data_IF_674748972129
#
_entry.id   IF_674748972129
#
_cell.length_a   1.000
_cell.length_b   1.000
_cell.length_c   1.000
_cell.angle_alpha   90.00
_cell.angle_beta   90.00
_cell.angle_gamma   90.00
#
_symmetry.space_group_name_H-M   'P 1'
#
loop_
_entity.id
_entity.type
_entity.pdbx_description
1 polymer ?
#
# COMPACT_ATOMS: atom_id res chain seq x y z
N UNK A 1 -7.35 -56.06 22.54
CA UNK A 1 -7.65 -54.50 21.57
C UNK A 1 -8.22 -53.89 22.54
N UNK A 2 -7.45 -52.65 22.89
CA UNK A 2 -8.11 -51.50 22.82
C UNK A 2 -7.81 -50.26 22.08
N UNK A 3 -9.12 -50.03 21.53
CA UNK A 3 -9.42 -48.82 20.49
C UNK A 3 -9.07 -47.51 21.18
N UNK A 4 -8.06 -46.92 20.62
CA UNK A 4 -7.73 -45.64 21.32
C UNK A 4 -8.71 -44.62 20.23
N UNK A 5 -9.58 -44.09 19.86
CA UNK A 5 -10.34 -43.17 18.99
C UNK A 5 -9.91 -41.99 19.65
N UNK A 6 -8.86 -41.14 18.91
CA UNK A 6 -8.18 -39.91 18.90
C UNK A 6 -9.22 -39.09 18.22
N UNK A 7 -10.67 -38.40 18.92
CA UNK A 7 -11.17 -37.26 17.81
C UNK A 7 -10.50 -36.38 17.51
N UNK A 8 -9.26 -35.98 16.34
CA UNK A 8 -8.68 -34.74 16.54
C UNK A 8 -9.87 -33.96 15.98
N UNK A 9 -10.32 -32.66 16.46
CA UNK A 9 -11.32 -31.83 16.09
C UNK A 9 -10.58 -30.96 15.05
N UNK A 10 -11.13 -30.90 13.53
CA UNK A 10 -9.54 -30.03 12.98
C UNK A 10 -10.10 -28.85 13.40
N UNK A 11 -8.63 -28.39 13.66
CA UNK A 11 -8.34 -26.74 14.76
C UNK A 11 -8.73 -25.78 12.95
N UNK A 12 -10.03 -25.61 12.29
CA UNK A 12 -10.05 -24.94 11.56
C UNK A 12 -8.92 -23.20 11.78
N UNK A 13 -7.77 -23.22 10.90
CA UNK A 13 -7.44 -22.24 11.21
C UNK A 13 -7.43 -20.79 10.47
N UNK A 14 -8.64 -20.19 11.13
CA UNK A 14 -8.91 -19.37 10.52
C UNK A 14 -7.96 -18.23 10.41
N UNK A 15 -6.73 -17.67 9.18
CA UNK A 15 -5.93 -16.96 9.17
C UNK A 15 -6.46 -15.16 9.89
N UNK A 16 -5.41 -14.85 10.76
CA UNK A 16 -5.75 -12.69 11.57
C UNK A 16 -6.23 -12.41 10.85
N UNK A 17 -7.34 -11.76 11.49
CA UNK A 17 -8.06 -10.43 10.80
C UNK A 17 -7.03 -9.06 11.17
N UNK A 18 -5.79 -9.32 10.26
CA UNK A 18 -4.73 -8.19 10.89
C UNK A 18 -4.20 -7.79 9.21
N UNK A 19 -3.76 -7.05 8.90
CA UNK A 19 -3.08 -6.44 8.13
C UNK A 19 -1.56 -7.43 7.76
N UNK A 20 -1.27 -7.64 6.59
CA UNK A 20 -0.42 -8.49 6.25
C UNK A 20 1.30 -8.57 5.93
N UNK A 21 2.26 -8.12 6.46
CA UNK A 21 3.28 -7.68 5.53
C UNK A 21 3.94 -8.78 5.01
N UNK A 22 3.40 -7.91 3.30
CA UNK A 22 4.55 -9.00 2.24
C UNK A 22 6.06 -8.44 2.19
N UNK A 23 6.92 -9.40 2.20
CA UNK A 23 8.47 -9.05 1.72
C UNK A 23 8.93 -9.03 -0.09
N UNK A 24 7.77 -9.40 -0.79
CA UNK A 24 7.97 -9.59 -2.32
C UNK A 24 6.71 -8.44 -2.82
N UNK A 25 7.15 -7.74 -3.86
CA UNK A 25 6.17 -7.03 -4.53
C UNK A 25 4.59 -7.75 -4.83
N UNK A 26 3.66 -7.93 -4.83
CA UNK A 26 2.30 -8.54 -5.02
C UNK A 26 1.53 -7.26 -5.66
N UNK A 27 1.62 -6.00 -5.70
CA UNK A 27 1.08 -5.24 -6.17
C UNK A 27 1.30 -4.62 -7.26
N UNK A 28 3.00 -4.87 -7.03
CA UNK A 28 3.92 -3.92 -8.20
C UNK A 28 4.48 -5.34 -9.18
N UNK A 29 5.11 -5.02 -10.37
CA UNK A 29 6.03 -6.05 -10.74
C UNK A 29 7.41 -5.77 -10.06
N UNK A 30 7.87 -7.22 -9.77
CA UNK A 30 8.98 -7.48 -9.26
C UNK A 30 10.30 -6.75 -9.87
N UNK A 31 10.42 -5.91 -11.35
CA UNK A 31 11.23 -5.25 -11.63
C UNK A 31 11.23 -3.72 -10.81
N UNK A 32 10.17 -3.74 -10.01
CA UNK A 32 10.20 -2.55 -9.23
C UNK A 32 10.98 -2.13 -8.17
N UNK A 33 11.73 -3.27 -7.62
CA UNK A 33 12.72 -3.51 -6.19
C UNK A 33 14.44 -2.89 -6.81
N UNK A 34 14.28 -2.86 -8.83
CA UNK A 34 15.62 -2.57 -9.02
C UNK A 34 15.90 -0.98 -9.26
N UNK A 35 14.40 -0.74 -8.33
CA UNK A 35 14.24 0.78 -8.61
C UNK A 35 13.98 1.65 -7.25
N UNK A 36 14.53 0.77 -6.37
CA UNK A 36 14.29 1.07 -4.96
C UNK A 36 15.42 0.90 -4.26
N UNK A 37 15.62 1.43 -3.26
CA UNK A 37 17.48 1.27 -2.45
C UNK A 37 16.70 1.31 -0.99
N UNK A 38 17.66 0.88 -0.15
CA UNK A 38 16.91 0.79 1.22
C UNK A 38 17.57 2.09 1.72
N UNK A 39 16.58 2.19 2.89
CA UNK A 39 15.94 3.20 3.98
C UNK A 39 15.98 3.09 5.33
N UNK A 40 16.82 3.31 6.31
CA UNK A 40 16.50 3.46 7.68
C UNK A 40 15.16 4.68 7.51
N UNK A 41 14.60 3.81 7.87
CA UNK A 41 12.97 4.82 8.15
C UNK A 41 12.82 4.21 9.56
N UNK A 42 12.44 5.33 10.96
CA UNK A 42 11.97 5.18 12.11
C UNK A 42 10.62 5.26 12.41
N UNK A 43 10.09 4.49 13.52
CA UNK A 43 8.59 4.22 13.77
C UNK A 43 7.90 5.16 13.46
N UNK A 44 8.01 6.38 14.33
CA UNK A 44 7.63 7.72 14.10
C UNK A 44 7.81 8.36 12.88
N UNK A 45 8.27 8.21 11.67
CA UNK A 45 8.87 8.96 10.08
C UNK A 45 7.29 8.29 9.81
N UNK A 46 7.50 6.81 10.01
CA UNK A 46 6.54 5.75 9.40
C UNK A 46 4.82 5.77 9.78
N UNK A 47 4.67 6.14 11.04
CA UNK A 47 3.64 6.66 11.63
C UNK A 47 3.32 8.26 11.16
N UNK A 48 3.80 9.20 10.98
CA UNK A 48 3.83 10.84 10.28
C UNK A 48 3.63 10.76 8.73
N UNK A 49 4.01 9.34 8.19
CA UNK A 49 4.16 9.16 6.78
C UNK A 49 1.99 8.62 6.60
N UNK A 50 1.78 7.54 7.45
CA UNK A 50 0.37 6.96 7.56
C UNK A 50 -0.40 8.29 7.76
N UNK A 51 -0.44 9.05 9.06
CA UNK A 51 -0.72 10.03 9.29
C UNK A 51 -1.43 11.38 8.23
N UNK A 52 -0.51 11.39 7.83
CA UNK A 52 -0.61 12.82 7.02
C UNK A 52 -0.99 12.22 5.71
N UNK A 53 -1.37 11.23 5.13
CA UNK A 53 -2.07 10.56 3.91
C UNK A 53 -3.12 10.24 4.63
N UNK A 54 -3.77 10.03 6.11
CA UNK A 54 -5.20 9.51 6.83
C UNK A 54 -5.13 7.91 6.17
N UNK A 55 -4.31 7.26 6.42
CA UNK A 55 -5.01 5.97 6.46
C UNK A 55 -4.43 4.72 7.63
N UNK A 56 -4.82 5.87 8.41
CA UNK A 56 -4.62 5.25 9.74
C UNK A 56 -5.53 4.54 9.91
N UNK A 57 -7.32 5.17 9.71
CA UNK A 57 -8.70 4.75 9.93
C UNK A 57 -8.95 3.98 8.93
N UNK A 58 -8.22 3.93 7.47
CA UNK A 58 -8.30 3.40 6.48
C UNK A 58 -8.26 1.62 6.43
N UNK A 59 -7.00 1.28 7.20
CA UNK A 59 -6.48 0.02 7.85
C UNK A 59 -7.01 -0.65 8.58
N UNK A 60 -8.23 0.07 8.98
CA UNK A 60 -9.36 -0.79 10.14
C UNK A 60 -8.94 -1.09 11.53
N UNK A 61 -9.96 -1.35 11.70
CA UNK A 61 -9.65 -1.33 14.00
C UNK A 61 -8.56 -1.98 14.54
N UNK A 62 -7.96 -3.71 13.58
CA UNK A 62 -6.52 -4.12 13.55
C UNK A 62 -5.90 -2.67 13.54
N UNK A 63 -5.62 -2.04 13.11
CA UNK A 63 -4.83 -0.91 13.02
C UNK A 63 -3.23 -1.23 12.11
N UNK A 64 -2.23 -0.72 12.37
CA UNK A 64 -0.88 -1.04 12.43
C UNK A 64 -0.33 -1.14 13.58
N UNK A 65 -0.23 -2.79 14.02
CA UNK A 65 0.63 -2.88 14.93
C UNK A 65 2.21 -2.83 15.01
N UNK A 66 2.47 -2.84 16.68
CA UNK A 66 4.06 -2.53 16.74
C UNK A 66 4.62 -4.07 15.46
N UNK A 67 4.28 -4.82 15.86
CA UNK A 67 5.04 -5.97 15.60
C UNK A 67 5.31 -5.83 13.15
N UNK A 68 3.78 -5.36 13.41
CA UNK A 68 3.48 -4.86 11.44
C UNK A 68 4.79 -3.83 11.09
N UNK A 69 4.89 -3.01 12.42
CA UNK A 69 5.37 -1.71 11.27
C UNK A 69 6.78 -2.01 11.69
N UNK A 70 7.40 -2.32 12.52
CA UNK A 70 8.65 -3.16 13.09
C UNK A 70 9.27 -4.13 11.54
N UNK A 71 8.61 -4.95 11.01
CA UNK A 71 8.29 -5.75 9.79
C UNK A 71 8.34 -5.12 8.73
N UNK A 72 7.49 -3.87 8.29
CA UNK A 72 7.69 -2.97 7.52
C UNK A 72 9.33 -2.23 7.54
N UNK A 73 9.64 -1.80 8.34
CA UNK A 73 11.25 -0.56 8.45
C UNK A 73 12.15 -1.98 8.34
N UNK A 74 12.21 -3.24 8.44
CA UNK A 74 12.86 -4.04 8.59
C UNK A 74 13.36 -4.23 6.81
N UNK A 75 11.87 -4.34 6.59
CA UNK A 75 11.81 -4.66 5.28
C UNK A 75 12.39 -3.47 4.02
N UNK A 76 12.03 -2.27 3.99
CA UNK A 76 12.80 -0.65 3.63
C UNK A 76 13.68 -0.78 3.83
N UNK A 77 14.41 -0.89 5.39
CA UNK A 77 15.98 -1.00 5.48
C UNK A 77 16.94 -1.90 4.44
N UNK A 78 16.06 -3.80 4.15
CA UNK A 78 16.90 -4.26 3.37
C UNK A 78 16.81 -4.17 1.68
N UNK A 79 15.87 -3.56 1.44
CA UNK A 79 15.32 -4.06 0.45
C UNK A 79 14.62 -2.48 -0.56
N UNK A 80 14.19 -1.46 0.32
CA UNK A 80 14.13 -0.56 0.04
C UNK A 80 12.00 -0.25 -0.54
N UNK A 81 11.33 -1.84 -0.32
CA UNK A 81 10.21 -1.62 -0.23
C UNK A 81 9.60 -2.33 0.74
N UNK A 82 8.38 -2.15 1.19
CA UNK A 82 7.81 -3.03 1.77
C UNK A 82 5.90 -2.85 1.44
N UNK A 83 5.02 -4.20 1.73
CA UNK A 83 3.97 -3.66 1.39
C UNK A 83 3.23 -4.34 2.30
N UNK A 84 1.76 -3.40 2.62
CA UNK A 84 1.23 -4.10 3.73
C UNK A 84 -0.82 -4.30 3.02
N UNK A 85 -0.51 -5.96 2.66
CA UNK A 85 -2.10 -6.50 2.32
C UNK A 85 -3.24 -6.08 3.64
N UNK A 86 -3.95 -5.22 3.18
CA UNK A 86 -5.02 -4.77 4.32
C UNK A 86 -6.07 -5.43 3.52
N UNK A 87 -6.69 -6.17 2.77
CA UNK A 87 -7.75 -7.36 2.68
C UNK A 87 -8.66 -7.57 3.52
N UNK A 88 -7.56 -8.09 4.71
CA UNK A 88 -8.14 -8.55 5.58
C UNK A 88 -8.70 -7.91 7.32
N UNK A 89 -8.03 -6.51 7.09
CA UNK A 89 -8.81 -6.13 7.90
C UNK A 89 -10.01 -5.26 8.11
N UNK A 90 -11.14 -5.69 6.90
CA UNK A 90 -12.44 -4.88 6.68
C UNK A 90 -12.16 -3.29 6.51
N UNK A 91 -11.22 -2.62 6.60
CA UNK A 91 -10.86 -1.25 6.11
C UNK A 91 -11.25 -1.15 4.91
N UNK A 92 -10.88 0.08 4.36
CA UNK A 92 -11.35 0.82 3.28
C UNK A 92 -9.64 0.57 1.96
N UNK A 93 -9.13 0.15 2.64
CA UNK A 93 -7.86 0.55 2.23
C UNK A 93 -7.55 -1.55 1.93
N UNK A 94 -7.01 -1.71 1.08
CA UNK A 94 -6.65 -2.98 0.00
C UNK A 94 -5.52 -4.01 0.55
N UNK A 95 -4.65 -2.55 -0.05
CA UNK A 95 -3.18 -2.71 0.35
C UNK A 95 -1.91 -1.42 0.62
N UNK A 96 -1.16 -0.93 1.05
CA UNK A 96 -0.06 0.11 1.23
C UNK A 96 0.99 -0.58 1.11
N UNK A 97 1.68 0.36 -0.43
CA UNK A 97 3.29 -0.08 -0.46
C UNK A 97 3.87 1.14 -0.23
N UNK A 98 5.12 0.53 0.12
CA UNK A 98 6.23 1.85 0.44
C UNK A 98 7.42 1.11 -0.29
N UNK A 99 7.77 2.44 -1.34
CA UNK A 99 9.09 2.37 -2.57
C UNK A 99 10.38 3.28 -1.67
N UNK A 100 10.96 3.41 -1.07
CA UNK A 100 11.92 4.14 -1.24
C UNK A 100 13.15 4.14 -2.21
N UNK A 101 12.86 5.36 -3.33
CA UNK A 101 13.91 5.89 -4.35
C UNK A 101 15.17 5.54 -4.32
N UNK A 102 16.15 5.12 -5.37
CA UNK A 102 17.28 5.16 -5.24
C UNK A 102 18.04 6.41 -4.78
N UNK A 103 17.45 7.06 -4.66
CA UNK A 103 18.01 8.69 -4.18
C UNK A 103 18.09 8.63 -2.70
N UNK A 104 17.72 7.95 -2.16
CA UNK A 104 17.48 7.29 -0.85
C UNK A 104 17.25 8.59 0.31
N UNK A 105 16.31 9.67 -0.31
CA UNK A 105 15.74 11.25 -0.18
C UNK A 105 14.02 11.35 -0.37
N UNK A 106 13.72 10.05 -0.98
CA UNK A 106 12.17 10.22 -1.52
C UNK A 106 11.74 8.48 -0.87
N UNK A 107 10.74 8.76 -0.66
CA UNK A 107 9.61 7.67 0.04
C UNK A 107 8.35 7.45 -1.33
N UNK A 108 8.03 6.60 -2.03
CA UNK A 108 6.62 6.81 -2.73
C UNK A 108 5.54 6.08 -1.36
N UNK A 109 5.00 6.51 -1.08
CA UNK A 109 3.76 5.69 -0.15
C UNK A 109 2.50 5.73 -1.05
N UNK A 110 2.13 4.38 -1.34
CA UNK A 110 0.64 4.25 -2.26
C UNK A 110 -0.44 3.50 -1.86
N UNK A 111 -1.51 3.92 -1.71
CA UNK A 111 -2.30 2.86 -0.83
C UNK A 111 -3.78 2.82 -2.19
N UNK A 112 -4.13 1.43 -2.22
CA UNK A 112 -5.10 0.94 -3.48
C UNK A 112 -6.45 0.67 -2.21
N UNK A 113 -7.59 0.92 -3.46
CA UNK A 113 -9.09 0.71 -2.61
C UNK A 113 -9.64 0.20 -3.98
N UNK A 114 -10.61 -1.22 -3.20
CA UNK A 114 -11.74 -1.47 -4.80
C UNK A 114 -12.52 -0.36 -4.65
N UNK A 115 -12.86 0.74 -4.16
CA UNK A 115 -14.12 1.85 -4.48
C UNK A 115 -13.19 3.15 -4.04
N UNK A 116 -13.76 4.47 -5.20
CA UNK A 116 -13.06 5.81 -4.87
C UNK A 116 -12.98 6.12 -3.04
N UNK A 117 -12.13 6.43 -3.42
CA UNK A 117 -11.31 6.59 -1.57
C UNK A 117 -12.22 8.01 -1.04
N UNK A 118 -11.88 7.33 0.27
CA UNK A 118 -13.28 8.25 1.04
C UNK A 118 -12.66 10.15 0.71
N UNK A 119 -13.72 11.28 0.76
CA UNK A 119 -13.61 12.43 0.41
C UNK A 119 -11.97 13.07 1.50
N UNK A 120 -12.22 12.84 2.86
CA UNK A 120 -10.47 13.54 3.36
C UNK A 120 -9.32 12.77 3.11
N UNK A 121 -9.30 11.22 1.87
CA UNK A 121 -7.93 11.52 1.38
C UNK A 121 -8.21 12.14 -0.17
N UNK A 122 -8.93 12.26 -0.37
CA UNK A 122 -8.76 13.23 -1.46
C UNK A 122 -8.50 14.97 -1.65
N UNK A 123 -8.38 15.11 0.12
CA UNK A 123 -7.84 16.48 -0.01
C UNK A 123 -6.72 17.02 -1.03
N UNK A 124 -6.83 18.15 -1.73
CA UNK A 124 -5.13 18.56 -2.48
C UNK A 124 -5.48 17.80 -3.66
N UNK A 125 -6.59 17.03 -4.37
CA UNK A 125 -6.74 17.01 -5.61
C UNK A 125 -8.36 17.71 -6.20
N UNK A 126 -8.00 18.07 -6.97
CA UNK A 126 -9.61 18.19 -7.83
C UNK A 126 -9.95 16.97 -8.97
N UNK A 127 -10.66 16.20 -8.72
CA UNK A 127 -11.27 15.40 -9.45
C UNK A 127 -12.21 15.56 -10.68
N UNK A 128 -12.44 16.82 -10.63
CA UNK A 128 -13.75 17.53 -11.27
C UNK A 128 -13.14 17.90 -12.45
N UNK A 129 -11.21 18.27 -12.85
CA UNK A 129 -10.24 18.28 -14.14
C UNK A 129 -10.80 17.30 -14.74
N UNK A 130 -10.46 17.21 -15.85
CA UNK A 130 -10.41 15.93 -17.31
C UNK A 130 -8.91 15.63 -16.68
N UNK A 131 -8.98 13.94 -16.40
CA UNK A 131 -7.56 13.37 -16.00
C UNK A 131 -6.32 13.12 -17.05
N UNK A 132 -5.53 13.04 -17.20
CA UNK A 132 -4.51 12.51 -17.95
C UNK A 132 -4.66 10.88 -18.17
N UNK A 133 -4.89 10.39 -19.48
CA UNK A 133 -5.37 9.32 -19.90
C UNK A 133 -4.00 7.95 -20.23
N UNK A 134 -3.93 6.98 -19.59
CA UNK A 134 -2.61 6.38 -20.44
C UNK A 134 -3.19 5.04 -20.31
N UNK A 135 -2.50 4.51 -21.18
CA UNK A 135 -2.41 2.72 -21.17
C UNK A 135 -0.90 2.15 -20.09
N UNK A 136 -1.30 0.99 -19.24
CA UNK A 136 -0.06 0.86 -18.56
C UNK A 136 -0.31 -0.63 -18.67
N UNK A 137 0.36 -1.64 -18.62
CA UNK A 137 0.55 -2.95 -17.97
C UNK A 137 0.56 -3.47 -16.53
N UNK A 138 -0.37 -3.96 -16.09
CA UNK A 138 0.00 -4.65 -14.26
C UNK A 138 1.14 -5.68 -14.19
N UNK A 139 1.14 -6.04 -12.76
CA UNK A 139 2.05 -6.51 -12.39
C UNK A 139 2.14 -7.84 -13.41
N UNK A 140 1.22 -8.81 -13.52
CA UNK A 140 0.82 -9.63 -14.42
C UNK A 140 0.58 -9.51 -15.87
N UNK A 141 1.49 -8.17 -16.63
CA UNK A 141 1.19 -8.23 -17.93
C UNK A 141 0.26 -8.27 -18.31
N UNK A 142 -1.09 -7.80 -17.92
CA UNK A 142 -2.45 -7.18 -18.55
C UNK A 142 -2.43 -5.79 -18.62
N UNK A 143 -3.18 -5.36 -19.94
CA UNK A 143 -3.87 -4.25 -20.08
C UNK A 143 -4.52 -3.45 -19.09
N UNK A 144 -4.07 -1.86 -18.69
CA UNK A 144 -5.05 -1.14 -18.19
C UNK A 144 -4.83 -0.21 -18.56
N UNK A 145 -6.19 0.44 -18.71
CA UNK A 145 -6.07 1.46 -18.84
C UNK A 145 -6.32 2.93 -17.44
N UNK A 146 -5.34 4.03 -17.22
CA UNK A 146 -5.22 4.81 -16.12
C UNK A 146 -5.70 6.54 -16.69
N UNK A 147 -6.75 6.29 -15.53
CA UNK A 147 -7.04 7.86 -15.59
C UNK A 147 -6.14 8.76 -14.12
N UNK A 148 -5.58 9.71 -14.27
CA UNK A 148 -4.58 10.44 -12.94
C UNK A 148 -5.42 11.17 -13.01
N UNK A 149 -4.89 12.13 -11.91
CA UNK A 149 -5.69 13.68 -11.60
C UNK A 149 -3.81 13.70 -10.53
N UNK A 150 -3.25 14.46 -10.66
CA UNK A 150 -2.10 15.24 -10.31
C UNK A 150 -2.70 16.34 -8.68
N UNK A 151 -2.47 16.41 -7.99
CA UNK A 151 -2.63 17.12 -6.50
C UNK A 151 -1.18 17.46 -5.33
N UNK A 152 -1.64 18.14 -4.36
CA UNK A 152 -0.66 18.46 -3.67
C UNK A 152 -1.63 18.17 -2.37
N UNK A 153 -1.08 17.37 -1.24
CA UNK A 153 -1.42 17.31 0.22
C UNK A 153 -0.33 18.58 0.82
N UNK A 154 -0.98 19.62 1.62
CA UNK A 154 -0.14 20.18 2.35
C UNK A 154 1.66 19.87 1.97
N UNK A 155 1.48 20.91 0.92
CA UNK A 155 3.03 20.75 0.40
C UNK A 155 3.73 19.42 -0.13
N UNK A 156 3.19 17.97 -0.43
CA UNK A 156 3.50 17.16 -0.82
C UNK A 156 2.73 16.73 -2.22
N UNK A 157 3.75 16.00 -2.92
CA UNK A 157 2.98 15.96 -3.84
C UNK A 157 2.10 14.77 -4.02
N UNK A 158 0.73 14.67 -4.60
CA UNK A 158 -0.13 13.92 -4.77
C UNK A 158 -0.40 13.13 -5.97
N UNK A 159 -0.70 12.04 -6.12
CA UNK A 159 -0.87 11.98 -7.39
C UNK A 159 -2.53 10.39 -7.47
N UNK A 160 -3.79 10.94 -7.69
CA UNK A 160 -5.02 9.54 -7.43
C UNK A 160 -4.86 9.25 -9.03
N UNK A 161 -4.96 7.77 -9.01
CA UNK A 161 -5.23 7.22 -10.22
C UNK A 161 -6.72 6.22 -10.25
N UNK A 162 -7.40 6.03 -11.41
CA UNK A 162 -8.76 5.27 -11.30
C UNK A 162 -8.01 4.59 -12.42
N UNK A 163 -8.06 3.24 -12.30
CA UNK A 163 -7.24 2.02 -12.75
C UNK A 163 -8.13 0.99 -13.03
N UNK A 164 -8.25 0.77 -14.63
CA UNK A 164 -9.61 -0.02 -15.15
C UNK A 164 -9.06 -0.84 -16.05
N UNK A 165 -8.89 -1.78 -15.86
CA UNK A 165 -8.89 -3.12 -16.52
C UNK A 165 -9.32 -3.42 -17.85
N UNK A 166 -8.69 -3.43 -18.70
CA UNK A 166 -9.25 -3.82 -20.07
C UNK A 166 -9.95 -5.29 -20.04
N UNK A 167 -9.33 -6.32 -19.10
CA UNK A 167 -10.22 -7.36 -19.29
C UNK A 167 -11.33 -7.08 -18.13
N UNK A 168 -12.38 -7.68 -18.38
CA UNK A 168 -13.41 -7.90 -18.06
C UNK A 168 -13.89 -8.55 -16.95
N UNK A 169 -13.31 -9.32 -16.61
CA UNK A 169 -12.98 -10.22 -15.08
C UNK A 169 -12.56 -9.88 -14.10
N UNK A 170 -11.40 -8.54 -14.13
CA UNK A 170 -10.73 -7.74 -13.13
C UNK A 170 -12.03 -6.67 -12.79
N UNK A 171 -11.98 -6.58 -11.13
CA UNK A 171 -12.58 -5.44 -10.70
C UNK A 171 -11.50 -3.73 -11.23
N UNK A 172 -12.03 -2.68 -11.24
CA UNK A 172 -10.94 -1.61 -11.50
C UNK A 172 -11.03 -1.26 -9.93
N UNK A 173 -10.07 -0.55 -9.78
CA UNK A 173 -9.38 0.14 -8.35
C UNK A 173 -9.44 1.14 -8.42
N UNK A 174 -8.65 1.88 -7.28
CA UNK A 174 -8.15 3.51 -6.93
C UNK A 174 -6.77 3.00 -6.65
N UNK A 175 -5.92 4.21 -6.71
CA UNK A 175 -4.84 4.34 -6.00
C UNK A 175 -4.39 5.77 -5.72
N UNK A 176 -4.26 6.12 -4.25
CA UNK A 176 -3.66 7.08 -4.40
C UNK A 176 -2.26 6.84 -3.89
N UNK A 177 -1.11 8.13 -4.43
CA UNK A 177 0.34 7.68 -4.19
C UNK A 177 0.89 9.02 -3.83
N UNK A 178 1.84 9.31 -2.51
CA UNK A 178 2.13 10.23 -2.20
C UNK A 178 3.93 10.24 -2.19
N UNK A 179 4.47 11.82 -2.82
CA UNK A 179 6.08 11.66 -3.30
C UNK A 179 6.46 12.05 -2.13
N UNK A 180 7.06 11.82 -0.67
CA UNK A 180 6.78 11.87 0.73
C UNK A 180 8.51 12.22 0.31
N UNK A 181 9.25 13.54 0.96
CA UNK A 181 10.87 13.32 0.71
C UNK A 181 10.75 12.74 2.81
N UNK A 182 11.71 12.55 2.53
CA UNK A 182 12.38 12.06 4.02
C UNK A 182 13.42 13.00 4.15
N UNK A 183 13.20 13.81 5.25
CA UNK A 183 14.30 14.45 6.12
C UNK A 183 15.40 13.95 6.25
N UNK A 184 16.65 14.55 6.87
CA UNK A 184 17.42 13.89 7.51
C UNK A 184 17.52 13.29 8.62
N UNK A 185 18.22 12.67 9.33
CA UNK A 185 17.20 12.41 10.82
C UNK A 185 18.40 13.06 11.08
N UNK A 186 19.07 14.73 11.00
CA UNK A 186 20.10 15.36 11.74
C UNK A 186 19.46 16.86 11.71
N UNK A 187 18.17 17.06 11.27
CA UNK A 187 17.32 17.99 11.08
C UNK A 187 16.31 18.72 12.39
#
# INVERSE_FOLDING_TARGET
>A
VVGLLTCGCPQRFLPPIQPNVSLYPTVYPARILDQCGPVDLSPASLHQVLKHADWLDGIGNAGLNESTAALIIRSLRKRGYAELDARRSKGKIRWIAFRALLDGKTLLASAGYDHRPPPAQLTGTDLTTEPARASRRDAYNYPLRVDTWQGMRTNVPMVVEHIVPMVKSRPEHWEISYRVPLRDPKD
#
